data_IF_896327656210
#
_entry.id   IF_896327656210
#
_cell.length_a   1.000
_cell.length_b   1.000
_cell.length_c   1.000
_cell.angle_alpha   90.00
_cell.angle_beta   90.00
_cell.angle_gamma   90.00
#
_symmetry.space_group_name_H-M   'P 1'
#
loop_
_entity.id
_entity.type
_entity.pdbx_description
1 polymer ?
#
# COMPACT_ATOMS: atom_id res chain seq x y z
N UNK A 1 6.35 -1.11 -16.58
CA UNK A 1 6.24 -1.22 -14.84
C UNK A 1 6.84 -2.80 -15.05
N UNK A 2 7.54 -3.22 -14.17
CA UNK A 2 7.91 -4.49 -13.60
C UNK A 2 6.66 -5.81 -13.34
N UNK A 3 6.89 -6.73 -13.45
CA UNK A 3 5.77 -7.85 -13.07
C UNK A 3 5.97 -7.78 -11.57
N UNK A 4 4.97 -8.10 -10.82
CA UNK A 4 4.57 -7.81 -9.14
C UNK A 4 5.89 -9.44 -8.49
N UNK A 5 5.38 -10.54 -9.42
CA UNK A 5 5.88 -11.45 -9.27
C UNK A 5 7.89 -11.33 -9.06
N UNK A 6 8.74 -10.49 -9.44
CA UNK A 6 9.84 -9.71 -9.40
C UNK A 6 10.03 -9.39 -8.59
N UNK A 7 9.08 -8.87 -7.42
CA UNK A 7 9.31 -8.32 -6.08
C UNK A 7 8.72 -9.44 -5.27
N UNK A 8 7.13 -9.82 -5.20
CA UNK A 8 7.40 -10.78 -4.20
C UNK A 8 6.39 -12.02 -5.11
N UNK A 9 7.00 -12.64 -5.43
CA UNK A 9 6.63 -14.08 -6.21
C UNK A 9 5.97 -15.45 -5.61
N UNK A 10 6.36 -15.22 -4.03
CA UNK A 10 5.53 -16.13 -3.39
C UNK A 10 4.32 -15.45 -2.60
N UNK A 11 3.31 -15.71 -1.97
CA UNK A 11 2.42 -14.79 -1.43
C UNK A 11 1.13 -15.51 -0.81
N UNK A 12 0.56 -15.34 0.29
CA UNK A 12 -0.53 -15.68 1.18
C UNK A 12 -1.63 -15.16 1.05
N UNK A 13 -1.58 -13.75 1.16
CA UNK A 13 -2.60 -12.98 0.96
C UNK A 13 -2.64 -11.96 -0.35
N UNK A 14 -4.20 -11.21 -1.34
CA UNK A 14 -3.58 -10.98 -2.31
C UNK A 14 -5.09 -9.96 -1.79
N UNK A 15 -5.13 -8.63 -2.08
CA UNK A 15 -5.97 -7.80 -2.35
C UNK A 15 -5.82 -6.71 -3.83
N UNK A 16 -6.64 -6.83 -4.42
CA UNK A 16 -6.72 -6.23 -5.56
C UNK A 16 -7.81 -5.23 -5.61
N UNK A 17 -8.12 -4.15 -6.63
CA UNK A 17 -8.82 -2.95 -6.94
C UNK A 17 -8.91 -2.10 -8.05
N UNK A 18 -9.51 -2.09 -9.12
CA UNK A 18 -9.32 -1.74 -10.25
C UNK A 18 -10.51 -0.80 -9.87
N UNK A 19 -10.63 0.50 -11.15
CA UNK A 19 -11.11 1.66 -11.17
C UNK A 19 -11.38 2.13 -12.60
N UNK A 20 -12.03 1.81 -13.56
CA UNK A 20 -11.85 2.92 -14.64
C UNK A 20 -12.00 4.35 -14.94
N UNK A 21 -11.28 4.55 -15.65
CA UNK A 21 -10.86 6.90 -15.65
C UNK A 21 -10.60 6.97 -16.68
N UNK A 22 -11.80 8.03 -17.03
CA UNK A 22 -11.61 8.52 -19.09
C UNK A 22 -10.87 9.78 -18.97
N UNK A 23 -9.63 9.23 -18.47
CA UNK A 23 -8.25 10.40 -18.70
C UNK A 23 -7.41 9.95 -19.45
N UNK A 24 -6.41 10.31 -19.52
CA UNK A 24 -5.25 9.96 -20.38
C UNK A 24 -3.91 9.45 -19.00
N UNK A 25 -3.17 8.22 -18.99
CA UNK A 25 -2.27 7.69 -18.15
C UNK A 25 -1.77 9.02 -17.42
N UNK A 26 -1.03 9.63 -17.96
CA UNK A 26 -0.39 11.17 -17.47
C UNK A 26 -1.48 11.80 -16.31
N UNK A 27 -2.79 11.95 -16.69
CA UNK A 27 -3.73 12.73 -15.31
C UNK A 27 -3.96 12.01 -14.63
N UNK A 28 -4.20 10.57 -15.18
CA UNK A 28 -4.74 9.51 -13.99
C UNK A 28 -3.39 9.58 -13.01
N UNK A 29 -2.06 9.14 -13.39
CA UNK A 29 -1.01 9.16 -12.67
C UNK A 29 -0.91 10.51 -11.53
N UNK A 30 -0.71 11.69 -12.62
CA UNK A 30 -0.61 13.02 -11.61
C UNK A 30 -1.96 13.06 -10.84
N UNK A 31 -3.32 12.72 -10.53
CA UNK A 31 -4.28 12.93 -10.13
C UNK A 31 -3.61 11.88 -9.15
N UNK A 32 -3.82 10.63 -9.06
CA UNK A 32 -3.20 9.81 -7.69
C UNK A 32 -1.97 9.90 -6.90
N UNK A 33 -1.09 10.87 -7.91
CA UNK A 33 -0.04 10.95 -7.20
C UNK A 33 -0.53 12.10 -5.69
N UNK A 34 -1.18 12.79 -6.61
CA UNK A 34 -1.53 14.38 -5.32
C UNK A 34 -2.99 13.69 -4.65
N UNK A 35 -2.97 12.27 -4.65
CA UNK A 35 -4.58 12.41 -3.37
C UNK A 35 -3.99 12.56 -2.01
N UNK A 36 -4.47 13.22 -1.14
CA UNK A 36 -3.68 13.07 -0.02
C UNK A 36 -4.94 12.39 0.84
N UNK A 37 -4.22 12.06 2.15
CA UNK A 37 -5.38 11.27 3.39
C UNK A 37 -7.02 12.12 3.68
N UNK A 38 -6.37 13.62 4.08
CA UNK A 38 -7.80 14.01 3.73
C UNK A 38 -8.99 14.01 2.78
N UNK A 39 -8.41 13.74 1.36
CA UNK A 39 -9.39 13.03 0.80
C UNK A 39 -10.10 11.84 0.73
N UNK A 40 -9.61 11.16 2.06
CA UNK A 40 -10.00 9.74 2.65
C UNK A 40 -10.58 9.90 4.07
N UNK A 41 -11.50 10.35 4.27
CA UNK A 41 -11.09 10.56 5.82
C UNK A 41 -12.10 8.80 7.02
N UNK A 42 -12.15 8.08 6.07
CA UNK A 42 -12.42 6.68 6.32
C UNK A 42 -10.36 6.29 6.37
N UNK A 43 -10.03 6.66 5.61
CA UNK A 43 -8.32 6.10 6.10
C UNK A 43 -8.01 7.12 7.38
N UNK A 44 -8.29 8.21 7.69
CA UNK A 44 -7.74 9.16 8.37
C UNK A 44 -8.60 8.64 9.79
N UNK A 45 -9.73 7.98 9.80
CA UNK A 45 -10.26 7.90 10.96
C UNK A 45 -9.83 6.26 11.52
N UNK A 46 -9.56 5.21 10.41
CA UNK A 46 -8.55 4.33 10.56
C UNK A 46 -7.20 4.51 11.28
N UNK A 47 -6.54 5.19 10.69
CA UNK A 47 -5.61 5.67 10.70
C UNK A 47 -5.20 6.16 12.45
N UNK A 48 -6.32 7.11 12.57
CA UNK A 48 -6.12 7.71 14.20
C UNK A 48 -6.70 6.41 14.96
N UNK A 49 -7.44 5.78 15.12
CA UNK A 49 -8.03 4.32 15.92
C UNK A 49 -6.79 3.39 15.92
N UNK A 50 -5.97 3.20 15.18
CA UNK A 50 -4.47 2.23 14.72
C UNK A 50 -3.44 3.24 15.89
N UNK A 51 -3.65 4.37 15.90
CA UNK A 51 -2.42 4.90 16.71
C UNK A 51 -2.90 5.31 17.83
N UNK A 52 -3.94 4.79 18.52
CA UNK A 52 -4.18 4.99 20.03
C UNK A 52 -4.58 6.58 19.77
N UNK A 53 -5.09 7.38 19.06
CA UNK A 53 -5.26 8.58 19.02
C UNK A 53 -4.14 9.75 18.74
N UNK A 54 -3.12 8.76 18.31
CA UNK A 54 -2.05 9.86 17.69
C UNK A 54 -2.06 10.40 16.27
N UNK A 55 -1.96 11.48 15.90
CA UNK A 55 -2.18 12.03 14.70
C UNK A 55 -0.67 11.43 13.58
N UNK A 56 -1.13 11.01 12.37
CA UNK A 56 -0.27 10.31 11.64
C UNK A 56 0.08 11.31 10.23
N UNK A 57 1.59 11.64 10.74
CA UNK A 57 2.28 12.69 9.31
C UNK A 57 1.77 14.07 9.45
N UNK A 58 1.96 14.40 8.55
CA UNK A 58 1.57 15.68 7.53
C UNK A 58 0.47 15.27 6.62
N UNK A 59 -0.90 15.35 7.01
CA UNK A 59 -2.62 15.40 6.35
C UNK A 59 -2.46 15.73 5.29
N UNK A 60 -1.74 16.69 4.43
CA UNK A 60 -1.89 17.66 3.17
C UNK A 60 -0.53 17.00 2.17
N UNK A 61 -0.35 15.89 2.84
CA UNK A 61 0.83 15.40 2.10
C UNK A 61 0.51 14.16 1.24
N UNK A 62 0.60 14.03 0.16
CA UNK A 62 0.34 12.73 -0.56
C UNK A 62 0.69 11.35 0.51
N UNK A 63 -0.61 10.82 -0.41
CA UNK A 63 -0.76 9.30 0.53
C UNK A 63 -0.09 8.02 0.27
N UNK A 64 0.23 8.45 -1.55
CA UNK A 64 1.93 7.14 -2.09
C UNK A 64 2.69 8.43 -1.73
N UNK A 65 3.52 7.93 -1.23
CA UNK A 65 5.30 8.03 -1.55
C UNK A 65 5.71 9.45 -0.29
N UNK A 66 4.83 10.12 0.31
CA UNK A 66 4.68 10.69 1.59
C UNK A 66 3.57 10.10 2.62
N UNK A 67 3.31 9.46 2.98
CA UNK A 67 2.57 9.13 4.09
C UNK A 67 2.60 7.21 4.48
N UNK A 68 2.37 6.61 3.02
CA UNK A 68 2.09 5.15 3.50
C UNK A 68 3.68 5.21 3.51
N UNK A 69 3.92 4.36 4.83
CA UNK A 69 5.28 3.82 5.62
C UNK A 69 5.50 2.81 4.44
N UNK A 70 6.47 2.86 3.68
CA UNK A 70 7.15 1.73 2.95
C UNK A 70 8.58 2.09 2.42
N UNK A 71 9.39 1.46 0.87
CA UNK A 71 10.36 1.38 0.57
C UNK A 71 9.94 1.57 -1.08
N UNK A 72 10.44 2.61 -1.95
CA UNK A 72 9.79 2.97 -2.96
C UNK A 72 11.02 1.54 -3.77
N UNK A 73 10.29 0.38 -4.20
CA UNK A 73 10.70 -0.43 -4.92
C UNK A 73 10.64 -0.06 -6.51
N UNK A 74 9.99 0.74 -7.33
CA UNK A 74 10.07 0.80 -8.33
C UNK A 74 8.70 2.30 -8.63
N UNK A 75 9.02 3.06 -9.06
CA UNK A 75 8.82 4.53 -9.60
C UNK A 75 9.04 5.09 -10.96
N UNK A 76 7.95 4.68 -11.81
CA UNK A 76 7.96 4.69 -13.66
C UNK A 76 6.70 5.75 -13.51
N UNK A 77 7.08 7.52 -13.36
CA UNK A 77 5.79 8.35 -13.77
C UNK A 77 5.53 7.66 -15.36
N UNK A 78 3.52 8.33 -15.08
CA UNK A 78 2.91 7.72 -15.99
C UNK A 78 2.52 6.35 -16.03
N UNK A 79 3.32 5.22 -15.46
CA UNK A 79 2.65 3.73 -15.32
C UNK A 79 2.16 3.79 -14.11
N UNK A 80 3.43 4.15 -13.16
CA UNK A 80 2.69 3.79 -11.33
C UNK A 80 4.17 4.07 -10.76
N UNK A 81 3.53 2.93 -9.58
CA UNK A 81 4.23 3.07 -8.45
C UNK A 81 4.21 1.50 -7.42
N UNK A 82 5.83 1.17 -7.36
CA UNK A 82 5.52 0.05 -6.21
C UNK A 82 6.22 0.09 -4.86
N UNK A 83 5.43 0.04 -3.66
CA UNK A 83 5.93 0.06 -2.70
C UNK A 83 6.20 -1.14 -1.80
N UNK A 84 7.60 -1.10 -1.07
CA UNK A 84 7.78 -2.29 -0.35
C UNK A 84 7.59 -2.18 1.53
N UNK A 85 7.06 -2.97 1.72
CA UNK A 85 7.04 -2.90 2.96
C UNK A 85 7.24 -4.46 3.98
N UNK A 86 8.10 -4.13 5.11
CA UNK A 86 8.27 -5.70 6.52
C UNK A 86 7.60 -5.13 7.46
N UNK A 87 7.30 -5.87 8.39
CA UNK A 87 7.21 -5.69 9.78
C UNK A 87 5.77 -6.29 10.20
N UNK A 88 5.91 -6.80 11.49
CA UNK A 88 4.28 -7.72 12.34
C UNK A 88 3.25 -6.86 12.56
N UNK A 89 2.48 -6.50 11.35
CA UNK A 89 1.34 -5.91 10.84
C UNK A 89 0.26 -5.82 12.38
N UNK A 90 0.19 -6.87 13.04
CA UNK A 90 -1.04 -7.21 13.69
C UNK A 90 -0.54 -6.96 14.73
N UNK A 91 0.85 -6.52 15.55
CA UNK A 91 1.44 -5.59 16.64
C UNK A 91 1.19 -4.32 16.41
N UNK A 92 0.15 -3.67 17.47
CA UNK A 92 -0.56 -2.75 18.01
C UNK A 92 1.19 -1.54 18.34
N UNK A 93 2.01 -1.78 19.14
CA UNK A 93 2.78 -1.24 19.36
C UNK A 93 4.14 -1.12 18.56
N UNK A 94 4.15 -1.56 16.47
CA UNK A 94 5.01 -1.54 15.96
C UNK A 94 5.67 -2.65 16.08
N UNK A 95 6.31 -3.37 14.99
CA UNK A 95 7.19 -4.04 15.28
C UNK A 95 8.77 -3.26 15.21
N UNK A 96 9.19 -3.58 16.19
CA UNK A 96 10.81 -3.36 16.49
C UNK A 96 11.98 -4.00 15.69
N UNK A 97 12.02 -4.08 14.79
CA UNK A 97 12.97 -4.30 13.44
C UNK A 97 14.13 -3.27 13.40
N UNK A 98 14.92 -3.86 13.95
CA UNK A 98 16.58 -2.66 13.88
C UNK A 98 17.11 -3.29 11.95
N UNK A 99 16.44 -3.98 11.68
CA UNK A 99 17.35 -4.41 9.88
C UNK A 99 16.03 -4.28 8.94
N UNK A 100 15.03 -3.45 9.42
CA UNK A 100 14.05 -3.12 8.69
C UNK A 100 14.67 -2.34 7.18
N UNK A 101 14.47 -2.87 6.15
CA UNK A 101 15.20 -2.39 5.00
C UNK A 101 14.49 -1.09 4.50
N UNK A 102 15.56 -0.05 4.31
CA UNK A 102 15.50 1.46 3.62
C UNK A 102 15.93 1.53 2.16
N UNK A 103 16.13 0.64 1.35
CA UNK A 103 16.34 0.84 0.16
C UNK A 103 15.61 -0.69 -0.67
N UNK A 104 15.36 -0.51 -1.87
CA UNK A 104 14.82 -1.45 -2.95
C UNK A 104 15.78 -2.97 -2.40
N UNK A 105 16.69 -3.20 -2.91
CA UNK A 105 17.87 -3.97 -2.95
C UNK A 105 17.71 -4.84 -1.39
N UNK A 106 17.81 -3.96 -0.28
CA UNK A 106 17.81 -4.49 0.97
C UNK A 106 16.18 -5.15 1.19
N UNK A 107 15.20 -4.78 0.82
CA UNK A 107 13.93 -5.52 0.72
C UNK A 107 13.51 -6.55 0.04
N UNK A 108 14.34 -6.50 -1.28
CA UNK A 108 14.74 -7.68 -1.76
C UNK A 108 15.26 -8.76 -1.36
N UNK A 109 16.50 -8.79 -0.78
CA UNK A 109 17.30 -9.24 0.31
C UNK A 109 16.88 -9.70 1.92
N UNK A 110 15.66 -9.18 2.16
CA UNK A 110 14.62 -8.94 3.30
C UNK A 110 14.08 -10.38 3.66
N UNK A 111 14.63 -11.27 4.51
CA UNK A 111 13.99 -12.79 5.03
C UNK A 111 13.93 -13.13 6.29
N UNK A 112 13.38 -12.32 7.25
CA UNK A 112 13.04 -12.26 8.41
C UNK A 112 11.93 -12.94 8.63
N UNK A 113 11.72 -14.03 9.44
CA UNK A 113 10.92 -15.50 9.40
C UNK A 113 9.46 -15.12 9.90
N UNK A 114 9.38 -14.27 11.02
CA UNK A 114 8.46 -14.06 11.61
C UNK A 114 7.11 -12.50 11.03
N UNK A 115 7.78 -12.36 10.09
CA UNK A 115 7.69 -10.70 9.94
C UNK A 115 6.65 -11.12 8.44
N UNK A 116 6.03 -9.63 8.05
CA UNK A 116 4.81 -10.07 6.71
C UNK A 116 6.31 -8.86 5.75
N UNK A 117 6.50 -9.58 4.83
CA UNK A 117 7.05 -8.77 3.61
C UNK A 117 5.76 -8.50 2.78
N UNK A 118 4.94 -6.97 2.31
CA UNK A 118 4.46 -6.73 1.03
C UNK A 118 4.46 -5.94 0.68
N UNK A 119 3.78 -6.01 -0.81
CA UNK A 119 4.44 -5.10 -1.95
C UNK A 119 2.86 -4.53 -1.84
N UNK A 120 2.90 -3.41 -2.68
CA UNK A 120 1.64 -2.42 -3.30
C UNK A 120 1.97 -1.87 -4.23
N UNK A 121 1.15 -2.45 -5.68
CA UNK A 121 0.89 -2.04 -6.71
C UNK A 121 0.03 -0.55 -6.72
N UNK A 122 0.55 0.16 -7.32
CA UNK A 122 -0.33 1.07 -8.19
C UNK A 122 0.16 1.55 -9.60
N UNK A 123 -0.54 0.41 -10.33
CA UNK A 123 -0.34 0.74 -11.87
C UNK A 123 -1.58 1.49 -12.52
N UNK A 124 -0.89 2.34 -13.53
CA UNK A 124 -1.72 3.06 -14.27
C UNK A 124 -2.12 2.39 -15.55
N UNK A 125 -3.11 2.16 -16.33
CA UNK A 125 -3.54 1.21 -18.03
C UNK A 125 -3.92 2.52 -18.48
N UNK A 126 -4.28 2.34 -19.71
CA UNK A 126 -4.61 3.18 -20.62
C UNK A 126 -5.74 4.56 -20.42
N UNK A 127 -6.95 3.42 -19.76
CA UNK A 127 -7.97 4.41 -18.87
C UNK A 127 -8.26 3.69 -17.52
N UNK A 128 -6.96 3.44 -16.72
CA UNK A 128 -7.54 2.50 -15.80
C UNK A 128 -6.94 2.66 -14.21
N UNK A 129 -6.91 3.29 -12.89
CA UNK A 129 -5.97 3.01 -11.99
C UNK A 129 -6.51 1.55 -11.17
N UNK A 130 -5.43 0.65 -10.65
CA UNK A 130 -5.34 -0.48 -10.50
C UNK A 130 -4.40 -0.40 -9.51
N UNK A 131 -4.91 -1.06 -7.71
CA UNK A 131 -4.22 -1.55 -7.13
C UNK A 131 -4.00 -2.45 -6.42
N UNK A 132 -3.22 -3.24 -6.15
CA UNK A 132 -2.67 -4.79 -5.83
C UNK A 132 -1.79 -5.15 -4.70
N UNK A 133 -2.12 -5.57 -3.32
CA UNK A 133 -1.59 -5.87 -2.50
C UNK A 133 -1.45 -7.11 -2.07
N UNK A 134 0.15 -7.44 -2.08
CA UNK A 134 0.25 -8.66 -1.99
C UNK A 134 1.07 -8.99 -0.55
N UNK A 135 0.97 -9.72 -0.10
CA UNK A 135 1.43 -10.23 1.56
C UNK A 135 2.20 -11.48 1.48
N UNK A 136 3.54 -11.67 2.04
CA UNK A 136 4.50 -13.21 2.22
C UNK A 136 4.64 -13.21 3.70
N UNK A 137 4.55 -14.38 4.37
CA UNK A 137 4.76 -14.89 5.45
C UNK A 137 5.34 -15.79 5.88
N UNK A 138 6.45 -15.93 6.02
CA UNK A 138 6.93 -17.28 5.85
C UNK A 138 7.06 -18.53 6.95
N UNK A 139 7.08 -17.75 8.40
CA UNK A 139 7.08 -18.81 9.30
C UNK A 139 5.41 -19.05 9.79
N UNK A 140 4.83 -20.07 10.03
CA UNK A 140 3.54 -20.62 10.00
C UNK A 140 2.69 -19.96 11.40
N UNK A 141 3.33 -20.01 12.36
CA UNK A 141 2.76 -18.86 13.31
C UNK A 141 2.70 -17.62 13.34
N UNK A 142 3.67 -17.00 12.81
CA UNK A 142 3.26 -15.41 12.02
C UNK A 142 2.21 -15.49 11.03
N UNK A 143 2.05 -16.51 10.19
CA UNK A 143 1.37 -16.41 9.10
C UNK A 143 -0.25 -16.89 9.81
N UNK A 144 -0.38 -17.53 10.79
CA UNK A 144 -1.76 -18.03 11.53
C UNK A 144 -2.03 -16.79 12.29
N UNK A 145 -0.92 -15.66 12.71
CA UNK A 145 -1.32 -14.35 13.10
C UNK A 145 -2.05 -13.08 12.25
N UNK A 146 -0.86 -13.36 11.32
CA UNK A 146 -1.63 -12.18 10.05
C UNK A 146 -3.16 -12.64 9.48
N UNK A 147 -3.11 -13.95 9.43
CA UNK A 147 -4.55 -14.38 8.82
C UNK A 147 -5.29 -14.03 9.84
N UNK A 148 -5.85 -13.82 11.07
CA UNK A 148 -6.01 -13.69 12.18
C UNK A 148 -7.00 -12.13 12.05
N UNK A 149 -5.63 -11.27 11.83
CA UNK A 149 -5.63 -9.93 11.43
C UNK A 149 -5.75 -9.03 10.57
N UNK A 150 -5.65 -9.94 9.14
CA UNK A 150 -6.26 -9.91 8.11
C UNK A 150 -7.47 -9.92 7.44
N UNK A 151 -7.99 -10.87 7.93
CA UNK A 151 -9.91 -11.49 7.96
C UNK A 151 -10.22 -10.06 8.75
N UNK A 152 -10.00 -9.16 9.68
CA UNK A 152 -10.69 -8.22 10.61
C UNK A 152 -10.34 -6.99 9.79
N UNK A 153 -8.85 -6.89 9.25
CA UNK A 153 -8.68 -4.90 8.61
C UNK A 153 -8.98 -5.44 7.11
N UNK A 154 -8.91 -6.60 6.32
CA UNK A 154 -8.51 -6.40 5.09
C UNK A 154 -10.49 -5.57 4.67
N UNK A 155 -11.36 -5.86 4.58
CA UNK A 155 -12.43 -4.86 4.51
C UNK A 155 -12.66 -3.46 4.59
N UNK A 156 -11.56 -3.13 5.87
CA UNK A 156 -11.79 -1.91 5.63
C UNK A 156 -10.45 -1.13 4.80
N UNK A 157 -9.26 -2.05 4.88
CA UNK A 157 -8.31 -1.76 4.17
C UNK A 157 -8.82 -1.45 2.17
N UNK A 158 -9.23 -2.38 2.04
CA UNK A 158 -10.39 -2.43 0.46
C UNK A 158 -10.84 -1.01 0.28
N UNK A 159 -11.93 -0.93 1.15
CA UNK A 159 -12.74 0.44 1.42
C UNK A 159 -11.45 1.57 1.17
N UNK A 160 -10.51 1.27 1.72
CA UNK A 160 -9.35 2.72 2.10
C UNK A 160 -9.33 2.78 0.81
N UNK A 161 -8.47 1.88 -0.35
CA UNK A 161 -8.29 1.18 -1.15
C UNK A 161 -8.84 1.95 -2.57
N UNK A 162 -10.32 1.88 -2.43
CA UNK A 162 -11.54 1.88 -3.61
C UNK A 162 -11.16 3.84 -3.42
N UNK A 163 -11.63 4.22 -2.30
CA UNK A 163 -11.67 5.06 -1.63
C UNK A 163 -10.98 6.52 -2.28
N UNK A 164 -10.01 5.62 -2.20
CA UNK A 164 -8.61 6.49 -3.19
C UNK A 164 -8.63 6.28 -4.63
N UNK A 165 -8.72 5.08 -4.81
CA UNK A 165 -9.15 5.44 -6.78
C UNK A 165 -9.94 6.46 -7.11
N UNK A 166 -11.66 6.71 -6.66
CA UNK A 166 -11.99 7.28 -6.46
C UNK A 166 -11.65 8.60 -6.42
N UNK A 167 -10.67 8.91 -5.65
CA UNK A 167 -10.55 10.24 -5.05
C UNK A 167 -9.58 10.79 -6.50
N UNK A 168 -8.40 9.81 -7.03
CA UNK A 168 -7.69 9.50 -7.80
C UNK A 168 -8.42 10.59 -9.36
N UNK A 169 -9.94 9.27 -9.67
CA UNK A 169 -10.77 9.40 -10.73
C UNK A 169 -11.62 11.12 -10.75
N UNK A 170 -11.82 11.47 -9.50
CA UNK A 170 -12.44 12.95 -8.89
C UNK A 170 -11.43 14.17 -9.38
N UNK A 171 -10.19 13.52 -9.27
CA UNK A 171 -8.82 14.58 -9.49
C UNK A 171 -8.84 14.77 -10.83
N UNK A 172 -8.52 13.78 -11.80
CA UNK A 172 -8.16 12.89 -13.11
C UNK A 172 -9.49 13.60 -13.74
N UNK A 173 -10.53 13.82 -13.51
CA UNK A 173 -11.83 14.68 -14.41
C UNK A 173 -12.07 15.82 -14.09
N UNK A 174 -11.46 16.49 -13.37
CA UNK A 174 -11.43 17.85 -12.62
C UNK A 174 -10.83 18.40 -13.88
#
# INVERSE_FOLDING_TARGET
MRELDEFLPRYEFVESHRLTIEATPERIDHAFRTVSITDIPLARALWFVRRLGKPYGDPTKPFVGGQLPGVVLEDVPGEGIVLGLTGQFWRLRGDRDPDRPRSADAFLSYARPDTCKAVIDFRVGPSSLTTETRVHVADRTARARFRRYWFVIQPFSGLIRVLLLRAARRRALA
#
